data_IF_803415369457
#
_entry.id   IF_803415369457
#
_cell.length_a   1.000
_cell.length_b   1.000
_cell.length_c   1.000
_cell.angle_alpha   90.00
_cell.angle_beta   90.00
_cell.angle_gamma   90.00
#
_symmetry.space_group_name_H-M   'P 1'
#
loop_
_entity.id
_entity.type
_entity.pdbx_description
1 polymer ?
#
# COMPACT_ATOMS: atom_id res chain seq x y z
N UNK A 1 10.04 9.82 -5.31
CA UNK A 1 8.67 10.16 -3.90
C UNK A 1 7.22 10.02 -4.40
N UNK A 2 6.33 9.94 -3.46
CA UNK A 2 5.39 8.90 -3.63
C UNK A 2 4.36 9.92 -2.64
N UNK A 3 3.31 10.21 -3.03
CA UNK A 3 1.94 10.96 -2.43
C UNK A 3 1.11 10.04 -1.31
N UNK A 4 1.20 10.44 -0.65
CA UNK A 4 0.27 9.55 0.61
C UNK A 4 -0.83 9.74 1.30
N UNK A 5 -1.98 10.31 0.74
CA UNK A 5 -3.19 11.41 0.46
C UNK A 5 -3.84 10.11 1.84
N UNK A 6 -4.37 10.70 2.89
CA UNK A 6 -5.21 10.55 4.31
C UNK A 6 -6.63 11.12 4.11
N UNK A 7 -7.78 10.81 5.02
CA UNK A 7 -8.35 11.75 5.40
C UNK A 7 -7.93 13.13 6.62
N UNK A 8 -8.29 14.02 6.37
CA UNK A 8 -7.89 15.35 7.10
C UNK A 8 -8.15 15.02 8.80
N UNK A 9 -7.42 14.16 9.42
CA UNK A 9 -7.58 13.91 10.57
C UNK A 9 -6.09 13.30 11.59
N UNK A 10 -5.41 14.99 11.54
CA UNK A 10 -3.58 14.56 12.29
C UNK A 10 -3.90 13.93 13.58
N UNK A 11 -5.19 14.12 14.56
CA UNK A 11 -5.39 13.79 15.88
C UNK A 11 -5.26 12.25 15.92
N UNK A 12 -5.49 11.68 14.67
CA UNK A 12 -5.72 10.38 14.84
C UNK A 12 -5.24 9.63 13.66
N UNK A 13 -3.75 10.58 13.34
CA UNK A 13 -3.09 9.77 12.03
C UNK A 13 -4.12 9.39 10.91
N UNK A 14 -4.87 10.10 10.29
CA UNK A 14 -6.01 9.54 9.07
C UNK A 14 -6.44 8.06 9.24
N UNK A 15 -5.90 7.35 10.85
CA UNK A 15 -6.65 6.42 10.82
C UNK A 15 -8.33 6.31 11.55
N UNK A 16 -8.63 6.73 11.85
CA UNK A 16 -10.06 6.64 11.70
C UNK A 16 -11.30 7.33 10.24
N UNK A 17 -12.31 6.37 11.09
CA UNK A 17 -12.93 6.01 9.69
C UNK A 17 -14.05 7.35 9.42
N UNK A 18 -13.75 7.40 8.06
CA UNK A 18 -14.56 9.04 7.98
C UNK A 18 -15.59 8.55 6.57
N UNK A 19 -17.05 8.75 6.96
CA UNK A 19 -17.92 8.57 5.71
C UNK A 19 -18.37 10.27 5.22
N UNK A 20 -17.15 10.34 3.73
CA UNK A 20 -16.99 11.59 3.21
C UNK A 20 -18.40 11.43 2.13
N UNK A 21 -18.81 12.50 1.13
CA UNK A 21 -19.43 12.54 0.19
C UNK A 21 -18.01 12.46 -1.15
N UNK A 22 -18.50 11.79 -2.30
CA UNK A 22 -17.54 11.19 -3.33
C UNK A 22 -16.62 12.90 -3.63
N UNK A 23 -17.46 14.22 -3.87
CA UNK A 23 -16.53 14.91 -4.22
C UNK A 23 -15.44 15.63 -3.11
N UNK A 24 -15.90 15.68 -1.40
CA UNK A 24 -14.75 15.54 -1.29
C UNK A 24 -13.60 15.00 -0.99
N UNK A 25 -14.05 13.38 -1.24
CA UNK A 25 -12.91 12.31 -1.32
C UNK A 25 -12.13 13.03 -2.26
N UNK A 26 -12.33 13.23 -3.07
CA UNK A 26 -12.14 13.65 -5.03
C UNK A 26 -10.99 14.80 -4.32
N UNK A 27 -11.45 15.89 -3.65
CA UNK A 27 -10.84 16.75 -3.42
C UNK A 27 -9.49 16.61 -2.60
N UNK A 28 -9.88 16.03 -1.49
CA UNK A 28 -8.60 15.84 -0.28
C UNK A 28 -7.59 15.20 -1.31
N UNK A 29 -7.95 13.85 -2.20
CA UNK A 29 -6.60 13.11 -2.81
C UNK A 29 -5.91 14.41 -3.78
N UNK A 30 -6.70 15.27 -4.48
CA UNK A 30 -5.57 16.11 -5.68
C UNK A 30 -5.27 17.10 -4.97
N UNK A 31 -5.83 17.72 -3.76
CA UNK A 31 -5.09 18.39 -2.91
C UNK A 31 -4.10 17.94 -2.43
N UNK A 32 -3.72 17.22 -1.54
CA UNK A 32 -2.77 16.26 -0.79
C UNK A 32 -1.46 16.24 -2.34
N UNK A 33 -2.41 15.39 -3.63
CA UNK A 33 -1.11 15.56 -4.35
C UNK A 33 -0.78 16.95 -5.21
N UNK A 34 -1.71 17.68 -5.41
CA UNK A 34 -0.65 18.79 -5.56
C UNK A 34 0.23 19.80 -4.80
N UNK A 35 -0.19 19.54 -3.61
CA UNK A 35 0.84 20.29 -2.86
C UNK A 35 2.14 19.39 -3.14
N UNK A 36 2.18 18.24 -3.12
CA UNK A 36 3.32 17.54 -2.39
C UNK A 36 4.13 17.72 -4.17
N UNK A 37 3.47 17.54 -5.41
CA UNK A 37 4.11 17.89 -6.69
C UNK A 37 4.47 19.19 -6.44
N UNK A 38 3.95 20.04 -6.51
CA UNK A 38 4.63 21.71 -6.24
C UNK A 38 5.58 21.64 -5.70
N UNK A 39 6.23 21.07 -4.36
CA UNK A 39 7.04 20.82 -3.65
C UNK A 39 8.21 20.39 -4.26
N UNK A 40 7.76 19.01 -5.03
CA UNK A 40 8.93 17.92 -5.83
C UNK A 40 9.38 19.12 -7.12
N UNK A 41 8.63 19.49 -8.13
CA UNK A 41 9.04 20.43 -9.30
C UNK A 41 10.01 21.69 -8.76
N UNK A 42 9.67 22.29 -7.81
CA UNK A 42 10.61 23.36 -7.52
C UNK A 42 11.86 22.39 -6.73
N UNK A 43 12.15 21.64 -6.23
CA UNK A 43 13.29 20.64 -6.46
C UNK A 43 13.84 20.04 -7.39
N UNK A 44 13.44 19.98 -8.19
CA UNK A 44 13.88 19.41 -9.55
C UNK A 44 13.75 18.02 -9.75
N UNK A 45 12.20 17.38 -9.21
CA UNK A 45 11.88 15.92 -8.82
C UNK A 45 10.32 16.10 -9.76
N UNK A 46 9.84 14.54 -9.54
CA UNK A 46 8.31 14.75 -9.53
C UNK A 46 7.91 13.37 -8.65
N UNK A 47 5.97 13.52 -8.22
CA UNK A 47 5.98 12.41 -7.70
C UNK A 47 5.32 11.48 -8.72
N UNK A 48 5.71 9.95 -8.35
CA UNK A 48 6.05 8.88 -9.61
C UNK A 48 4.83 7.76 -9.21
N UNK A 49 4.60 7.82 -7.88
CA UNK A 49 3.43 7.26 -7.37
C UNK A 49 2.34 7.60 -6.26
N UNK A 50 1.06 7.15 -5.95
CA UNK A 50 0.52 7.51 -4.99
C UNK A 50 -0.17 6.05 -4.14
N UNK A 51 -0.51 6.19 -2.54
CA UNK A 51 -0.35 5.44 -2.17
C UNK A 51 -1.66 6.07 -1.07
N UNK A 52 -3.08 5.86 -0.56
CA UNK A 52 -4.14 6.50 0.25
C UNK A 52 -3.32 5.48 1.50
N UNK A 53 -3.35 6.29 3.00
CA UNK A 53 -3.01 6.09 3.74
C UNK A 53 -3.97 5.76 4.80
N UNK A 54 -3.97 5.13 6.17
CA UNK A 54 -4.53 4.93 7.16
C UNK A 54 -6.13 4.37 6.75
N UNK A 55 -7.05 4.49 7.37
CA UNK A 55 -8.75 4.30 7.19
C UNK A 55 -8.94 4.39 5.67
N UNK A 56 -8.21 5.39 5.15
CA UNK A 56 -9.12 5.81 3.56
C UNK A 56 -8.68 4.34 2.96
N UNK A 57 -7.41 4.35 2.96
CA UNK A 57 -7.01 3.04 2.33
C UNK A 57 -7.70 1.59 2.53
N UNK A 58 -7.81 1.55 3.78
CA UNK A 58 -8.29 -0.23 4.22
C UNK A 58 -9.87 0.15 4.34
N UNK A 59 -10.80 1.18 4.10
CA UNK A 59 -12.06 1.57 3.63
C UNK A 59 -12.00 1.20 2.36
N UNK A 60 -11.29 1.76 1.36
CA UNK A 60 -11.33 1.51 0.18
C UNK A 60 -10.75 -0.49 -0.65
N UNK A 61 -10.24 -0.98 0.56
CA UNK A 61 -9.77 -2.54 0.39
C UNK A 61 -10.83 -3.08 0.15
N UNK A 62 -11.79 -2.69 1.04
CA UNK A 62 -13.07 -3.33 1.23
C UNK A 62 -14.40 -2.91 0.42
N UNK A 63 -14.57 -1.71 0.00
CA UNK A 63 -15.58 -1.06 -1.14
C UNK A 63 -15.02 -1.07 -2.35
N UNK A 64 -15.82 -1.41 -3.24
CA UNK A 64 -15.19 -1.19 -4.39
C UNK A 64 -15.94 0.13 -5.46
N UNK A 65 -16.80 0.69 -4.75
CA UNK A 65 -17.43 2.26 -5.07
C UNK A 65 -16.60 2.71 -4.12
N UNK A 66 -15.22 2.82 -3.32
CA UNK A 66 -14.76 3.77 -2.32
C UNK A 66 -13.54 3.89 -3.69
N UNK A 67 -13.03 2.09 -4.06
CA UNK A 67 -11.59 1.91 -4.56
C UNK A 67 -12.40 2.70 -6.06
N UNK A 68 -13.39 2.55 -6.93
CA UNK A 68 -13.78 3.14 -7.63
C UNK A 68 -13.49 5.13 -8.31
N UNK A 69 -13.88 5.48 -6.97
CA UNK A 69 -13.51 6.88 -6.44
C UNK A 69 -12.33 7.02 -6.81
N UNK A 70 -11.59 6.26 -5.73
CA UNK A 70 -9.75 6.45 -5.83
C UNK A 70 -9.08 6.57 -7.12
N UNK A 71 -9.35 5.52 -7.83
CA UNK A 71 -8.89 5.15 -9.32
C UNK A 71 -9.28 6.02 -10.12
N UNK A 72 -10.08 6.66 -10.38
CA UNK A 72 -10.67 7.46 -11.24
C UNK A 72 -10.21 8.56 -10.60
N UNK A 73 -10.18 9.32 -10.07
CA UNK A 73 -9.62 10.31 -9.06
C UNK A 73 -7.82 10.52 -9.65
N UNK A 74 -7.53 9.24 -9.09
CA UNK A 74 -5.87 9.28 -9.46
C UNK A 74 -5.66 9.21 -10.88
N UNK A 75 -6.42 8.17 -11.64
CA UNK A 75 -6.33 8.27 -12.86
C UNK A 75 -6.36 9.45 -13.87
N UNK A 76 -7.19 10.24 -13.16
CA UNK A 76 -7.72 11.70 -14.06
C UNK A 76 -6.40 12.87 -13.41
N UNK A 77 -6.12 12.82 -12.74
CA UNK A 77 -4.17 13.67 -11.97
C UNK A 77 -3.49 13.24 -13.37
N UNK A 78 -2.88 12.04 -13.08
CA UNK A 78 -2.26 11.68 -14.22
C UNK A 78 -1.76 10.24 -13.86
N UNK A 79 -2.11 9.80 -15.41
CA UNK A 79 -2.40 8.22 -15.92
C UNK A 79 -0.75 7.59 -15.82
N UNK A 80 0.37 8.60 -15.97
CA UNK A 80 1.57 8.07 -15.65
C UNK A 80 1.91 7.75 -14.31
N UNK A 81 1.04 7.99 -13.26
CA UNK A 81 1.27 7.60 -11.86
C UNK A 81 1.40 5.71 -11.97
N UNK A 82 1.46 5.36 -10.66
CA UNK A 82 1.99 4.37 -10.26
C UNK A 82 1.00 4.35 -9.23
N UNK A 83 -0.25 3.50 -8.80
CA UNK A 83 -1.09 3.00 -7.73
C UNK A 83 -0.56 1.99 -6.88
N UNK A 84 -0.22 2.50 -5.76
CA UNK A 84 0.27 1.32 -5.20
C UNK A 84 -1.24 0.55 -4.63
N UNK A 85 -1.06 -0.35 -4.54
CA UNK A 85 -2.99 -1.19 -4.07
C UNK A 85 -2.31 -2.16 -3.33
N UNK A 86 -3.06 -2.46 -1.99
CA UNK A 86 -3.11 -4.04 -1.38
C UNK A 86 -3.58 -4.89 -2.02
N UNK A 87 -1.99 -5.70 -2.20
CA UNK A 87 -2.40 -7.18 -3.08
C UNK A 87 -4.34 -7.75 -2.85
N UNK A 88 -4.80 -8.32 -3.83
CA UNK A 88 -6.03 -9.05 -3.75
C UNK A 88 -7.66 -8.33 -3.10
N UNK A 89 -7.13 -6.78 -2.88
CA UNK A 89 -8.05 -6.14 -2.55
C UNK A 89 -9.02 -5.61 -3.38
N UNK A 90 -9.78 -4.67 -3.46
CA UNK A 90 -11.32 -4.09 -3.95
C UNK A 90 -10.12 -2.95 -4.60
N UNK A 91 -9.00 -2.30 -4.44
CA UNK A 91 -8.74 -1.08 -4.89
C UNK A 91 -7.92 -1.91 -5.97
N UNK A 92 -6.99 -2.75 -5.69
CA UNK A 92 -6.33 -3.57 -6.96
C UNK A 92 -7.62 -4.12 -8.09
N UNK A 93 -8.94 -4.66 -7.49
CA UNK A 93 -9.67 -4.89 -8.77
C UNK A 93 -10.22 -3.56 -9.66
N UNK A 94 -10.45 -2.23 -8.86
CA UNK A 94 -10.74 -1.25 -9.35
C UNK A 94 -9.94 -0.94 -10.10
N UNK A 95 -8.39 -0.15 -9.62
CA UNK A 95 -7.60 -0.13 -10.73
C UNK A 95 -6.81 -0.96 -12.13
N UNK A 96 -7.60 -2.27 -12.20
CA UNK A 96 -7.28 -3.12 -13.10
C UNK A 96 -8.30 -2.72 -14.38
N UNK A 97 -9.48 -2.12 -14.20
CA UNK A 97 -10.25 -2.06 -14.53
C UNK A 97 -10.02 -0.62 -15.60
N UNK A 98 -9.27 0.05 -14.56
CA UNK A 98 -9.05 1.46 -15.23
C UNK A 98 -7.76 1.38 -16.10
N UNK A 99 -7.11 0.18 -16.15
CA UNK A 99 -5.76 -0.01 -17.03
C UNK A 99 -4.88 1.00 -16.73
N UNK A 100 -4.85 1.53 -14.96
CA UNK A 100 -3.75 1.64 -14.18
C UNK A 100 -2.31 1.26 -13.88
N UNK A 101 -0.96 1.39 -14.34
CA UNK A 101 -0.10 1.74 -13.69
C UNK A 101 -0.48 1.03 -12.17
N UNK A 102 -0.35 -0.55 -11.77
CA UNK A 102 0.12 -0.40 -10.29
C UNK A 102 0.70 -1.25 -9.94
N UNK A 103 1.17 -1.46 -8.52
CA UNK A 103 2.40 -2.14 -7.90
C UNK A 103 1.24 -2.88 -6.65
N UNK A 104 1.59 -3.84 -6.74
CA UNK A 104 0.51 -4.82 -5.46
C UNK A 104 1.53 -4.90 -4.50
N UNK A 105 0.93 -4.57 -3.26
CA UNK A 105 1.37 -4.28 -1.93
C UNK A 105 1.18 -5.26 -1.07
N UNK A 106 2.06 -5.72 -0.54
CA UNK A 106 2.31 -6.57 0.50
C UNK A 106 3.13 -5.70 2.01
N UNK A 107 1.87 -6.24 3.22
CA UNK A 107 2.63 -5.51 4.54
C UNK A 107 3.57 -6.07 5.53
N UNK A 108 4.85 -6.47 5.89
CA UNK A 108 5.54 -7.40 6.31
C UNK A 108 5.36 -7.37 7.85
N UNK A 109 4.34 -6.03 8.71
CA UNK A 109 4.06 -5.85 9.67
C UNK A 109 2.59 -6.33 10.71
N UNK A 110 1.85 -6.77 9.21
CA UNK A 110 0.90 -6.98 9.20
C UNK A 110 0.24 -8.29 9.20
N UNK A 111 -0.94 -9.20 9.50
CA UNK A 111 -1.64 -9.83 9.52
C UNK A 111 -2.76 -10.27 8.42
N UNK A 112 -3.43 -10.67 7.60
CA UNK A 112 -4.14 -10.84 7.22
C UNK A 112 -5.64 -11.50 7.62
N UNK A 113 -6.62 -11.16 7.24
CA UNK A 113 -7.63 -12.21 7.05
C UNK A 113 -7.74 -13.13 5.80
N UNK A 114 -9.10 -13.95 5.97
CA UNK A 114 -9.07 -15.09 5.18
C UNK A 114 -9.95 -14.22 3.53
N UNK A 115 -10.47 -13.21 3.99
CA UNK A 115 -10.82 -12.43 2.63
C UNK A 115 -9.52 -11.31 1.91
N UNK A 116 -8.50 -11.56 2.55
CA UNK A 116 -7.53 -10.47 2.20
C UNK A 116 -6.79 -9.43 2.83
N UNK A 117 -8.33 -9.10 3.69
CA UNK A 117 -7.98 -7.32 3.93
C UNK A 117 -6.67 -7.54 5.23
N UNK A 118 -6.26 -6.49 5.60
CA UNK A 118 -5.81 -6.83 7.06
C UNK A 118 -6.58 -6.80 7.97
N UNK A 119 -5.84 -7.59 8.86
CA UNK A 119 -6.72 -7.70 10.30
C UNK A 119 -6.74 -6.38 10.93
N UNK A 120 -8.10 -6.02 11.72
CA UNK A 120 -8.44 -4.64 12.32
C UNK A 120 -7.27 -4.69 13.40
N UNK A 121 -6.96 -3.73 13.59
CA UNK A 121 -5.51 -2.46 14.53
C UNK A 121 -6.37 -2.94 16.45
N UNK A 122 -7.38 -3.59 16.20
CA UNK A 122 -8.13 -4.03 17.61
C UNK A 122 -8.51 -4.80 18.02
N UNK A 123 -7.62 -6.43 16.85
CA UNK A 123 -7.48 -7.36 17.18
C UNK A 123 -6.39 -7.81 17.89
N UNK A 124 -6.21 -8.69 18.48
CA UNK A 124 -4.77 -9.27 18.90
C UNK A 124 -4.17 -9.96 17.98
N UNK A 125 -2.93 -9.89 17.54
CA UNK A 125 -1.95 -10.42 16.23
C UNK A 125 -2.46 -9.61 15.07
N UNK A 126 -3.19 -8.48 15.54
CA UNK A 126 -3.25 -7.97 13.98
C UNK A 126 -1.82 -7.23 13.47
N UNK A 127 -0.35 -7.30 14.52
CA UNK A 127 0.28 -6.47 14.16
C UNK A 127 1.02 -7.61 14.27
N UNK A 128 2.68 -8.00 13.63
CA UNK A 128 3.69 -8.15 13.60
C UNK A 128 4.87 -7.20 14.28
N UNK A 129 5.10 -7.62 15.46
CA UNK A 129 6.16 -6.38 15.90
C UNK A 129 7.87 -6.92 16.12
N UNK A 130 8.12 -8.00 15.61
CA UNK A 130 9.26 -8.59 15.81
C UNK A 130 9.66 -9.01 14.78
N UNK A 131 11.03 -8.29 14.47
CA UNK A 131 11.59 -8.10 13.03
C UNK A 131 11.80 -9.48 12.61
N UNK A 132 12.43 -10.99 12.67
CA UNK A 132 12.11 -12.05 12.53
C UNK A 132 11.50 -12.83 12.26
N UNK A 133 10.39 -12.25 12.83
CA UNK A 133 8.68 -12.95 12.27
C UNK A 133 8.29 -12.06 10.95
N UNK A 134 8.43 -10.62 11.02
CA UNK A 134 8.27 -9.82 9.99
C UNK A 134 9.20 -10.73 8.66
N UNK A 135 10.40 -10.66 8.87
CA UNK A 135 11.40 -11.55 7.73
C UNK A 135 10.83 -12.61 7.06
N UNK A 136 10.24 -13.70 7.80
CA UNK A 136 9.69 -15.06 7.82
C UNK A 136 8.72 -14.75 7.03
N UNK A 137 7.44 -14.00 7.59
CA UNK A 137 6.41 -13.29 6.99
C UNK A 137 6.71 -13.11 5.42
N UNK A 138 7.35 -12.28 5.18
CA UNK A 138 7.51 -11.38 4.03
C UNK A 138 8.25 -12.39 3.16
N UNK A 139 9.13 -13.26 3.30
CA UNK A 139 10.04 -14.27 2.90
C UNK A 139 9.09 -15.23 2.34
N UNK A 140 8.14 -15.65 3.19
CA UNK A 140 7.15 -16.69 2.70
C UNK A 140 5.69 -16.32 1.57
N UNK A 141 5.75 -15.41 1.80
CA UNK A 141 4.72 -14.53 0.98
C UNK A 141 5.11 -14.42 -0.35
N UNK A 142 6.11 -13.62 -0.41
CA UNK A 142 7.47 -13.79 -2.04
C UNK A 142 7.71 -14.89 -2.69
N UNK A 143 7.95 -15.67 -1.67
CA UNK A 143 8.16 -17.11 -2.41
C UNK A 143 7.11 -18.22 -2.84
N UNK A 144 6.08 -17.92 -2.07
CA UNK A 144 5.05 -18.46 -2.51
C UNK A 144 3.86 -17.65 -3.26
N UNK A 145 4.00 -16.41 -3.75
CA UNK A 145 3.19 -15.76 -4.60
C UNK A 145 1.93 -15.85 -3.72
N UNK A 146 1.82 -16.05 -2.32
CA UNK A 146 0.79 -15.54 -1.98
C UNK A 146 0.41 -14.97 -0.59
N UNK A 147 -0.56 -14.55 -0.30
CA UNK A 147 -1.06 -13.60 1.19
C UNK A 147 -0.68 -14.58 2.27
N UNK A 148 -0.45 -15.04 3.83
CA UNK A 148 -0.39 -15.54 4.86
C UNK A 148 -1.56 -15.36 5.56
N UNK A 149 -2.77 -15.69 5.51
CA UNK A 149 -4.28 -15.21 6.38
C UNK A 149 -3.38 -15.85 7.92
N UNK A 150 -3.89 -15.38 8.53
CA UNK A 150 -3.93 -15.68 10.16
C UNK A 150 -4.69 -16.90 10.38
N UNK A 151 -5.48 -18.11 9.49
CA UNK A 151 -5.90 -19.01 9.58
C UNK A 151 -5.29 -19.89 8.92
N UNK A 152 -4.47 -19.61 8.57
CA UNK A 152 -3.24 -20.51 7.74
C UNK A 152 -3.86 -20.87 6.40
N UNK A 153 -4.62 -19.99 5.98
CA UNK A 153 -5.16 -19.77 4.19
C UNK A 153 -4.30 -19.35 3.92
N UNK A 154 -4.35 -19.74 2.48
CA UNK A 154 -3.37 -18.89 1.23
C UNK A 154 -3.96 -18.38 0.21
N UNK A 155 -3.95 -17.12 0.11
CA UNK A 155 -4.41 -16.50 -1.60
C UNK A 155 -3.50 -16.02 -2.07
N UNK A 156 -3.29 -16.70 -3.48
CA UNK A 156 -2.61 -16.46 -4.13
C UNK A 156 -2.53 -15.01 -4.40
N UNK A 157 -1.35 -14.09 -5.10
CA UNK A 157 -1.68 -13.07 -5.09
C UNK A 157 -0.32 -12.48 -6.19
N UNK A 158 -0.22 -11.28 -7.09
CA UNK A 158 1.01 -10.52 -6.99
C UNK A 158 1.57 -9.94 -5.78
N UNK A 159 2.71 -10.04 -5.91
CA UNK A 159 3.94 -9.16 -5.37
C UNK A 159 4.65 -8.13 -5.90
N UNK A 160 4.67 -6.48 -6.06
CA UNK A 160 5.48 -5.91 -6.73
C UNK A 160 6.10 -4.81 -5.22
N UNK A 161 5.86 -5.02 -4.18
CA UNK A 161 6.02 -4.03 -2.99
C UNK A 161 5.69 -4.56 -1.57
N UNK A 162 6.46 -4.01 -0.72
CA UNK A 162 6.45 -4.58 0.45
C UNK A 162 6.60 -3.64 1.78
N UNK A 163 5.58 -2.87 1.94
CA UNK A 163 5.02 -2.16 3.19
C UNK A 163 5.89 -2.10 4.37
N UNK A 164 6.52 -1.38 4.94
CA UNK A 164 7.14 -1.40 6.64
C UNK A 164 6.80 -0.23 6.38
N UNK A 165 6.09 -0.17 8.03
CA UNK A 165 5.53 1.45 8.41
C UNK A 165 6.63 1.86 9.89
N UNK A 166 6.95 2.95 9.22
CA UNK A 166 7.86 4.03 10.50
C UNK A 166 7.30 4.44 11.67
N UNK A 167 6.65 4.00 12.18
CA UNK A 167 6.20 4.20 13.45
C UNK A 167 6.25 3.54 14.44
N UNK A 168 7.26 2.96 14.43
CA UNK A 168 7.62 1.47 15.41
C UNK A 168 9.21 2.13 15.59
N UNK A 169 9.65 1.86 17.03
CA UNK A 169 10.74 1.88 16.97
C UNK A 169 11.61 0.83 16.87
N UNK A 170 11.34 -0.26 16.25
CA UNK A 170 11.76 -1.92 15.55
C UNK A 170 11.60 -1.53 13.96
N UNK A 171 11.18 -0.63 13.19
CA UNK A 171 10.87 -0.46 11.95
C UNK A 171 12.32 -0.69 11.02
N UNK A 172 13.34 -0.14 11.90
CA UNK A 172 14.72 0.10 11.09
C UNK A 172 15.50 -1.23 10.92
N UNK A 173 15.02 -2.32 12.34
CA UNK A 173 15.89 -3.31 12.28
C UNK A 173 14.77 -4.08 11.30
N UNK A 174 13.37 -4.31 11.30
CA UNK A 174 12.57 -5.15 10.14
C UNK A 174 13.22 -4.61 8.92
N UNK A 175 12.86 -3.46 8.44
CA UNK A 175 13.75 -3.09 7.10
C UNK A 175 15.08 -3.71 6.31
N UNK A 176 15.81 -3.83 7.92
CA UNK A 176 17.37 -4.15 7.31
C UNK A 176 16.74 -5.64 7.05
N UNK A 177 16.18 -6.28 8.10
CA UNK A 177 16.65 -7.79 7.96
C UNK A 177 15.02 -8.44 6.66
N UNK A 178 14.05 -7.93 6.73
CA UNK A 178 13.14 -8.20 5.22
C UNK A 178 14.15 -7.65 4.52
N UNK A 179 15.04 -6.93 3.78
CA UNK A 179 15.97 -5.87 2.57
C UNK A 179 17.40 -7.48 2.96
N UNK A 180 17.46 -7.94 3.91
CA UNK A 180 18.29 -9.21 3.78
C UNK A 180 17.85 -10.26 3.54
N UNK A 181 16.82 -10.96 3.60
CA UNK A 181 16.63 -12.16 3.57
C UNK A 181 16.21 -12.08 1.98
N UNK A 182 15.53 -11.08 1.73
CA UNK A 182 15.04 -10.75 0.32
C UNK A 182 16.87 -11.16 -0.73
N UNK A 183 17.70 -10.60 -0.41
CA UNK A 183 19.07 -10.28 -1.05
C UNK A 183 19.27 -12.06 -0.98
N UNK A 184 19.80 -12.42 0.01
CA UNK A 184 20.29 -14.16 0.40
C UNK A 184 19.02 -14.71 -0.02
N UNK A 185 18.20 -14.60 -0.84
CA UNK A 185 17.48 -15.90 -1.34
C UNK A 185 17.11 -15.01 -2.81
N UNK A 186 18.27 -14.49 -3.44
CA UNK A 186 18.46 -14.12 -5.16
C UNK A 186 17.11 -13.06 -5.49
N UNK A 187 16.26 -12.55 -4.60
CA UNK A 187 15.12 -11.53 -4.73
C UNK A 187 15.95 -10.36 -4.84
N UNK A 188 16.08 -9.73 -6.08
CA UNK A 188 16.52 -8.46 -6.07
C UNK A 188 15.66 -7.18 -5.90
N UNK A 189 15.97 -6.55 -4.99
CA UNK A 189 15.08 -4.83 -4.94
C UNK A 189 15.55 -3.97 -5.92
N UNK A 190 14.81 -3.83 -6.61
CA UNK A 190 14.48 -2.52 -7.70
C UNK A 190 13.60 -1.95 -7.62
N UNK A 191 14.41 -0.08 -7.77
CA UNK A 191 13.52 1.20 -7.72
C UNK A 191 12.04 1.06 -8.40
N UNK A 192 10.88 1.15 -8.19
CA UNK A 192 9.54 1.07 -8.37
C UNK A 192 9.22 1.33 -9.92
N UNK A 193 9.75 2.48 -10.31
CA UNK A 193 9.92 2.74 -11.67
C UNK A 193 10.21 1.99 -12.40
N UNK A 194 11.41 0.85 -12.19
CA UNK A 194 12.14 0.32 -13.16
C UNK A 194 11.33 -1.19 -13.12
N UNK A 195 10.87 -1.72 -11.69
CA UNK A 195 9.73 -2.59 -11.98
C UNK A 195 9.05 -3.03 -13.09
N UNK A 196 8.16 -2.32 -13.27
CA UNK A 196 7.43 -2.21 -14.08
C UNK A 196 7.13 -1.96 -15.42
N UNK A 197 8.38 -1.41 -16.01
CA UNK A 197 9.06 -1.58 -17.59
C UNK A 197 9.29 -3.13 -17.38
N UNK A 198 8.25 -4.00 -18.35
CA UNK A 198 8.44 -4.95 -18.66
C UNK A 198 9.06 -5.05 -19.81
N UNK A 199 9.85 -5.27 -20.58
CA UNK A 199 10.00 -5.26 -22.25
C UNK A 199 9.68 -6.91 -22.42
#
# INVERSE_FOLDING_TARGET
>A
IGAHPSFNDRKNFGRKRHNLPEEKIKKLIIDQYEILEDIAEKLGTKVTHIKPHGALNNMACEDINLSRILAKTIFDIDRNLIYLVPTGSKMEEAARKFNMKIACEIFADRNYEDDGNLVSRSKANAIITDPEKCKKHVLNMVENQSLNCISGKKIRCEIDSVCIHGDNIESLETAREVKKVLEENNICLKPLILSLIHI
#
